data_IF_019918686873
#
_entry.id   IF_019918686873
#
_cell.length_a   1.000
_cell.length_b   1.000
_cell.length_c   1.000
_cell.angle_alpha   90.00
_cell.angle_beta   90.00
_cell.angle_gamma   90.00
#
_symmetry.space_group_name_H-M   'P 1'
#
loop_
_entity.id
_entity.type
_entity.pdbx_description
1 polymer ?
#
# COMPACT_ATOMS: atom_id res chain seq x y z
N UNK A 1 -28.81 -9.07 -18.19
CA UNK A 1 -27.63 -8.52 -18.56
C UNK A 1 -27.05 -7.19 -17.62
N UNK A 2 -26.90 -7.56 -16.26
CA UNK A 2 -26.44 -6.35 -15.73
C UNK A 2 -25.06 -5.18 -16.23
N UNK A 3 -25.00 -4.24 -16.35
CA UNK A 3 -24.09 -3.90 -16.66
C UNK A 3 -23.29 -3.47 -15.34
N UNK A 4 -22.59 -3.87 -14.74
CA UNK A 4 -21.49 -3.81 -13.82
C UNK A 4 -20.71 -2.44 -14.12
N UNK A 5 -21.70 -1.18 -12.84
CA UNK A 5 -21.19 -0.51 -13.13
C UNK A 5 -19.08 -0.19 -12.83
N UNK A 6 -18.96 0.76 -13.26
CA UNK A 6 -17.35 0.59 -13.17
C UNK A 6 -17.30 0.87 -11.89
N UNK A 7 -16.44 -0.36 -11.39
CA UNK A 7 -15.70 0.07 -10.16
C UNK A 7 -14.82 1.10 -9.72
N UNK A 8 -15.11 2.18 -9.93
CA UNK A 8 -13.88 3.19 -9.95
C UNK A 8 -14.87 4.59 -8.93
N UNK A 9 -15.18 3.96 -8.47
CA UNK A 9 -16.38 5.26 -7.36
C UNK A 9 -17.14 4.43 -6.00
N UNK A 10 -16.02 3.40 -5.43
CA UNK A 10 -16.17 2.68 -4.51
C UNK A 10 -15.86 3.33 -3.09
N UNK A 11 -16.64 3.99 -1.99
CA UNK A 11 -16.19 4.72 -0.80
C UNK A 11 -14.96 4.57 0.16
N UNK A 12 -13.92 3.53 -0.28
CA UNK A 12 -13.02 3.33 -0.47
C UNK A 12 -11.95 3.94 -1.17
N UNK A 13 -12.14 3.74 -2.46
CA UNK A 13 -11.62 4.32 -3.40
C UNK A 13 -11.57 6.00 -3.66
N UNK A 14 -12.88 6.70 -2.87
CA UNK A 14 -12.88 7.84 -2.62
C UNK A 14 -12.37 8.35 -1.54
N UNK A 15 -12.28 8.00 -0.35
CA UNK A 15 -11.45 7.96 1.17
C UNK A 15 -10.12 8.02 0.98
N UNK A 16 -9.48 7.09 0.30
CA UNK A 16 -8.29 6.91 -0.03
C UNK A 16 -7.41 8.31 -0.70
N UNK A 17 -8.25 8.75 -2.05
CA UNK A 17 -8.28 9.76 -2.84
C UNK A 17 -8.24 10.80 -1.65
N UNK A 18 -9.15 11.21 -1.10
CA UNK A 18 -8.94 12.52 0.25
C UNK A 18 -7.96 12.60 0.71
N UNK A 19 -7.61 11.39 1.19
CA UNK A 19 -6.53 11.51 2.11
C UNK A 19 -5.28 11.54 1.55
N UNK A 20 -5.15 11.31 0.29
CA UNK A 20 -3.98 11.21 -1.05
C UNK A 20 -4.25 12.67 -1.51
N UNK A 21 -5.56 13.33 -1.99
CA UNK A 21 -4.74 14.79 -2.22
C UNK A 21 -4.66 15.67 -0.59
N UNK A 22 -5.04 15.52 -0.07
CA UNK A 22 -4.83 16.15 1.81
C UNK A 22 -2.74 16.29 1.84
N UNK A 23 -2.54 14.55 1.49
CA UNK A 23 -1.18 14.61 1.53
C UNK A 23 -0.48 15.36 0.44
N UNK A 24 -0.89 15.28 -0.88
CA UNK A 24 -0.04 15.72 -2.21
C UNK A 24 -0.02 17.74 -2.01
N UNK A 25 -1.14 18.16 -1.39
CA UNK A 25 -1.08 19.62 -1.19
C UNK A 25 -0.34 20.15 0.00
N UNK A 26 -0.43 18.72 0.82
CA UNK A 26 0.48 19.51 2.15
C UNK A 26 2.07 19.51 1.00
N UNK A 27 2.21 18.32 0.95
CA UNK A 27 3.67 18.13 0.53
C UNK A 27 4.31 19.32 -0.64
N UNK A 28 3.11 19.94 -1.82
CA UNK A 28 3.18 20.85 -2.67
C UNK A 28 3.14 22.11 -2.01
N UNK A 29 2.89 22.29 -1.14
CA UNK A 29 2.92 23.78 -0.58
C UNK A 29 3.79 23.78 0.69
N UNK A 30 4.13 22.87 0.63
CA UNK A 30 5.85 22.87 1.92
C UNK A 30 4.48 22.97 3.25
N UNK A 31 3.45 22.54 3.40
CA UNK A 31 2.92 22.78 4.98
C UNK A 31 2.90 21.46 5.84
N UNK A 32 2.14 21.45 6.95
CA UNK A 32 2.29 20.67 8.06
C UNK A 32 1.20 19.98 8.19
N UNK A 33 0.05 20.24 7.23
CA UNK A 33 -1.89 19.71 7.61
C UNK A 33 -1.57 18.56 7.49
N UNK A 34 -1.09 17.16 6.99
CA UNK A 34 -0.99 16.05 6.59
C UNK A 34 -0.08 15.00 7.45
N UNK A 35 1.11 15.88 7.75
CA UNK A 35 1.83 15.35 9.01
C UNK A 35 1.25 15.70 10.51
N UNK A 36 0.36 16.78 10.61
CA UNK A 36 -0.26 16.81 11.70
C UNK A 36 -0.88 16.07 12.30
N UNK A 37 -1.82 15.76 11.03
CA UNK A 37 -2.87 14.47 11.08
C UNK A 37 -2.07 13.14 11.42
N UNK A 38 -1.01 12.57 10.95
CA UNK A 38 -0.50 11.70 11.01
C UNK A 38 -0.13 11.82 12.84
N UNK A 39 0.37 13.00 13.50
CA UNK A 39 1.45 13.21 14.98
C UNK A 39 0.16 12.74 15.61
N UNK A 40 -1.15 13.36 14.93
CA UNK A 40 -2.44 12.74 16.11
C UNK A 40 -2.68 11.64 16.28
N UNK A 41 -2.57 10.66 15.36
CA UNK A 41 -3.19 9.67 15.19
C UNK A 41 -1.61 8.82 16.04
N UNK A 42 -0.39 8.99 15.94
CA UNK A 42 0.66 8.44 17.04
C UNK A 42 0.60 8.83 18.44
N UNK A 43 0.16 9.79 18.59
CA UNK A 43 -0.27 10.86 19.83
C UNK A 43 -1.60 9.73 20.40
N UNK A 44 -2.46 9.53 19.76
CA UNK A 44 -3.77 8.71 20.20
C UNK A 44 -3.42 7.11 20.69
N UNK A 45 -2.46 6.71 19.65
CA UNK A 45 -2.31 5.11 19.87
C UNK A 45 -0.87 4.93 20.88
N UNK A 46 -0.27 6.34 21.33
CA UNK A 46 0.77 6.24 22.06
C UNK A 46 2.25 5.84 21.18
N UNK A 47 2.34 5.88 20.18
CA UNK A 47 3.15 5.10 19.14
C UNK A 47 4.70 5.83 19.03
N UNK A 48 5.83 5.33 19.16
CA UNK A 48 6.61 5.79 19.22
C UNK A 48 8.37 4.90 19.41
N UNK A 49 9.54 5.72 18.92
CA UNK A 49 10.40 5.47 18.07
C UNK A 49 9.99 4.67 16.85
N UNK A 50 10.48 3.54 16.40
CA UNK A 50 9.92 2.64 15.20
C UNK A 50 8.75 2.16 15.02
N UNK A 51 7.84 2.50 15.75
CA UNK A 51 6.46 1.77 15.64
C UNK A 51 5.74 3.61 15.17
N UNK A 52 6.16 4.21 15.31
CA UNK A 52 5.77 6.12 14.74
C UNK A 52 5.75 5.88 12.91
N UNK A 53 4.23 5.89 12.79
CA UNK A 53 3.61 6.31 11.37
C UNK A 53 4.39 7.27 10.84
N UNK A 54 5.19 7.32 9.71
CA UNK A 54 5.66 8.17 9.37
C UNK A 54 4.98 9.20 9.01
N UNK A 55 4.84 10.52 8.72
CA UNK A 55 4.38 11.58 8.35
C UNK A 55 4.82 12.59 7.52
N UNK A 56 5.57 12.35 6.66
CA UNK A 56 6.09 12.64 5.19
C UNK A 56 5.68 12.00 3.80
N UNK A 57 5.51 10.12 4.28
CA UNK A 57 5.15 9.18 2.89
C UNK A 57 3.96 9.65 2.58
N UNK A 58 2.98 9.66 1.34
CA UNK A 58 2.15 9.63 1.09
C UNK A 58 1.73 7.88 1.74
N UNK A 59 0.21 8.36 1.90
CA UNK A 59 -0.96 7.17 2.10
C UNK A 59 -0.79 5.64 1.95
N UNK A 60 -0.48 4.70 1.93
CA UNK A 60 -0.65 3.81 0.65
C UNK A 60 -1.87 2.79 1.34
N UNK A 61 -2.68 3.09 0.79
CA UNK A 61 -4.04 2.19 1.05
C UNK A 61 -4.04 0.67 0.57
N UNK A 62 -3.84 0.22 -0.67
CA UNK A 62 -3.12 -0.96 -1.40
C UNK A 62 -2.49 -1.54 -1.89
N UNK A 63 -2.19 -2.20 -2.51
CA UNK A 63 -0.89 -2.89 -3.35
C UNK A 63 -1.67 -4.28 -4.43
N UNK A 64 -1.48 -4.23 -5.59
CA UNK A 64 -1.89 -4.91 -6.58
C UNK A 64 -3.25 -3.63 -7.56
N UNK A 65 -3.68 -4.34 -8.55
CA UNK A 65 -4.16 -3.67 -9.72
C UNK A 65 -6.10 -3.67 -8.93
N UNK A 66 -5.95 -2.52 -8.41
CA UNK A 66 -7.88 -2.20 -7.68
C UNK A 66 -8.96 -2.57 -8.90
N UNK A 67 -8.52 -1.77 -10.06
CA UNK A 67 -9.13 -1.71 -11.13
C UNK A 67 -9.77 -3.12 -11.70
N UNK A 68 -8.90 -4.04 -11.18
CA UNK A 68 -9.50 -5.58 -11.89
C UNK A 68 -10.45 -5.99 -10.50
N UNK A 69 -10.85 -7.34 -11.27
CA UNK A 69 -11.22 -8.26 -10.23
C UNK A 69 -10.31 -8.82 -9.35
N UNK A 70 -9.94 -9.14 -8.25
CA UNK A 70 -9.20 -10.03 -7.80
C UNK A 70 -9.72 -11.37 -7.71
N UNK A 71 -9.10 -12.25 -7.41
CA UNK A 71 -9.27 -13.56 -7.04
C UNK A 71 -9.00 -13.89 -5.33
N UNK A 72 -8.26 -13.23 -5.27
CA UNK A 72 -7.49 -12.94 -3.79
C UNK A 72 -7.21 -11.69 -3.09
N UNK A 73 -8.44 -11.33 -1.70
CA UNK A 73 -8.01 -10.12 -0.98
C UNK A 73 -7.47 -10.53 0.12
N UNK A 74 -6.01 -9.78 0.69
CA UNK A 74 -5.12 -9.71 1.29
C UNK A 74 -5.73 -8.56 2.45
N UNK A 75 -6.02 -8.78 3.78
CA UNK A 75 -5.97 -7.73 4.82
C UNK A 75 -5.00 -7.65 5.78
N UNK A 76 -3.89 -6.24 5.46
CA UNK A 76 -2.94 -6.58 6.70
C UNK A 76 -2.71 -5.28 7.19
N UNK A 77 -1.89 -5.60 8.34
CA UNK A 77 -1.79 -4.11 9.19
C UNK A 77 -0.83 -2.72 8.29
N UNK A 78 -0.43 -3.07 7.22
CA UNK A 78 0.57 -2.33 6.34
C UNK A 78 2.30 -2.89 6.98
N UNK A 79 3.18 -3.87 6.10
CA UNK A 79 4.49 -3.94 6.69
C UNK A 79 5.25 -2.20 6.74
N UNK A 80 6.15 -2.49 7.75
CA UNK A 80 6.82 -1.49 7.97
C UNK A 80 7.88 -1.11 7.02
N UNK A 81 9.09 -0.07 7.13
CA UNK A 81 9.63 0.59 5.87
C UNK A 81 11.13 0.47 6.36
N UNK A 82 11.62 -0.19 5.67
CA UNK A 82 13.30 0.00 5.91
C UNK A 82 13.91 1.20 6.12
N UNK A 83 13.82 2.04 4.74
CA UNK A 83 14.40 3.55 4.27
C UNK A 83 13.03 4.73 3.23
N UNK A 84 12.84 5.61 3.70
CA UNK A 84 11.74 6.06 2.63
C UNK A 84 13.31 6.94 1.59
N UNK A 85 13.00 6.38 0.23
CA UNK A 85 13.48 7.21 -0.94
C UNK A 85 12.32 8.36 -1.39
N UNK A 86 13.14 9.32 -1.29
CA UNK A 86 12.79 10.84 -1.67
C UNK A 86 11.95 10.92 -3.31
N UNK A 87 13.20 10.14 -4.54
CA UNK A 87 11.87 9.16 -5.49
C UNK A 87 10.98 9.41 -5.49
N UNK A 88 10.52 8.09 -4.43
CA UNK A 88 9.27 7.75 -4.32
C UNK A 88 8.02 8.82 -3.97
N UNK A 89 8.36 9.84 -3.59
CA UNK A 89 7.53 10.32 -2.99
C UNK A 89 7.29 11.62 -3.87
N UNK A 90 8.34 12.04 -4.88
CA UNK A 90 8.24 13.00 -5.88
C UNK A 90 7.31 11.84 -6.57
N UNK A 91 7.34 11.19 -7.49
CA UNK A 91 6.55 10.36 -8.29
C UNK A 91 4.90 9.91 -7.72
N UNK A 92 4.57 9.56 -6.22
CA UNK A 92 3.48 9.96 -5.48
C UNK A 92 3.13 11.16 -5.78
N UNK A 93 3.67 12.56 -5.83
CA UNK A 93 3.03 13.36 -5.69
C UNK A 93 2.78 14.11 -7.32
N UNK A 94 3.01 13.28 -8.34
CA UNK A 94 2.95 13.36 -9.69
C UNK A 94 1.14 13.39 -9.74
N UNK A 95 0.83 12.75 -9.46
CA UNK A 95 -1.09 12.90 -9.40
C UNK A 95 -2.07 11.66 -9.18
N UNK A 96 -2.91 11.59 -9.08
CA UNK A 96 -3.78 10.33 -8.79
C UNK A 96 -3.57 9.18 -9.57
N UNK A 97 -3.39 9.57 -10.68
CA UNK A 97 -3.12 8.43 -11.49
C UNK A 97 -2.04 7.67 -11.80
N UNK A 98 -0.74 8.70 -11.73
CA UNK A 98 0.70 8.35 -11.08
C UNK A 98 0.18 7.16 -9.89
N UNK A 99 0.17 7.70 -8.95
CA UNK A 99 -0.02 7.26 -7.27
C UNK A 99 -0.83 5.38 -7.39
N UNK A 100 -1.83 5.59 -8.36
CA UNK A 100 -2.51 4.18 -8.42
C UNK A 100 -1.29 3.59 -9.32
N UNK A 101 -0.99 3.71 -10.32
CA UNK A 101 -0.25 3.16 -11.08
C UNK A 101 1.21 2.34 -10.16
N UNK A 102 1.50 2.98 -9.56
CA UNK A 102 2.20 2.86 -8.73
C UNK A 102 2.06 2.06 -7.49
N UNK A 103 0.59 1.92 -7.58
CA UNK A 103 0.31 0.43 -6.32
C UNK A 103 0.26 -0.80 -7.37
N UNK A 104 -0.43 -0.16 -8.17
CA UNK A 104 -0.52 -1.27 -9.22
C UNK A 104 0.77 -2.19 -9.37
N UNK A 105 1.86 -1.36 -9.51
CA UNK A 105 3.06 -2.16 -10.16
C UNK A 105 3.57 -2.38 -8.83
N UNK A 106 3.34 -2.54 -7.32
CA UNK A 106 3.82 -2.54 -6.69
C UNK A 106 4.69 -4.41 -6.27
N UNK A 107 4.09 -4.97 -7.20
CA UNK A 107 4.44 -6.37 -6.43
C UNK A 107 5.75 -6.52 -7.87
N UNK A 108 6.04 -5.76 -8.84
CA UNK A 108 6.96 -5.75 -9.53
C UNK A 108 8.24 -5.06 -9.21
N UNK A 109 8.01 -4.31 -8.16
CA UNK A 109 9.59 -4.31 -7.45
C UNK A 109 10.57 -5.34 -7.17
N UNK A 110 11.92 -5.17 -7.64
CA UNK A 110 12.65 -5.72 -6.77
C UNK A 110 12.54 -6.23 -5.21
N UNK A 111 12.55 -5.60 -4.06
CA UNK A 111 12.17 -5.62 -2.76
C UNK A 111 10.79 -6.61 -2.46
N UNK A 112 9.91 -6.56 -3.03
CA UNK A 112 9.16 -7.78 -2.94
C UNK A 112 9.13 -9.30 -3.13
N UNK A 113 10.15 -9.67 -3.48
CA UNK A 113 10.62 -11.12 -3.80
C UNK A 113 11.28 -10.93 -2.23
N UNK A 114 11.62 -10.39 -1.58
CA UNK A 114 12.85 -10.09 -0.31
C UNK A 114 12.04 -10.04 0.74
N UNK A 115 10.77 -9.70 0.58
CA UNK A 115 9.14 -9.63 1.67
C UNK A 115 9.15 -11.05 2.33
N UNK A 116 9.47 -11.10 4.18
CA UNK A 116 9.55 -12.37 4.29
C UNK A 116 7.86 -12.60 4.81
N UNK A 117 6.85 -11.78 5.43
CA UNK A 117 5.47 -11.14 4.62
C UNK A 117 5.01 -11.50 3.41
N UNK A 118 5.33 -11.44 2.51
CA UNK A 118 4.96 -12.10 0.82
C UNK A 118 5.07 -13.32 0.84
N UNK A 119 6.47 -13.96 1.25
CA UNK A 119 6.85 -15.64 1.03
C UNK A 119 5.95 -15.98 1.80
N UNK A 120 5.49 -15.73 2.89
CA UNK A 120 4.22 -16.60 3.92
C UNK A 120 2.71 -16.01 3.38
N UNK A 121 2.42 -15.17 3.03
CA UNK A 121 1.25 -14.81 1.91
C UNK A 121 1.11 -15.62 0.69
N UNK A 122 2.23 -16.16 -0.11
CA UNK A 122 2.53 -16.79 -1.03
C UNK A 122 2.58 -18.04 -0.65
N UNK A 123 2.95 -18.75 0.12
CA UNK A 123 2.95 -20.13 0.79
C UNK A 123 1.25 -20.00 0.75
N UNK A 124 0.86 -19.50 1.20
CA UNK A 124 -1.13 -19.93 1.47
C UNK A 124 -2.07 -19.95 0.48
N UNK A 125 -2.08 -18.83 -0.64
CA UNK A 125 -1.97 -18.59 -2.19
C UNK A 125 -1.83 -20.08 -2.75
N UNK A 126 -0.49 -20.44 -2.28
CA UNK A 126 -0.01 -21.84 -3.66
C UNK A 126 -1.12 -23.19 -2.94
N UNK A 127 -0.88 -23.09 -1.71
CA UNK A 127 -1.72 -24.14 -0.54
C UNK A 127 -3.40 -24.21 -1.24
N UNK A 128 -3.52 -23.12 -1.47
CA UNK A 128 -5.09 -23.01 -1.88
C UNK A 128 -5.61 -23.05 -3.21
N UNK A 129 -4.20 -22.79 -3.91
CA UNK A 129 -4.48 -23.38 -5.59
C UNK A 129 -3.74 -24.59 -5.97
N UNK A 130 -3.65 -25.45 -5.03
CA UNK A 130 -2.77 -26.63 -4.94
C UNK A 130 -1.64 -26.79 -5.51
N UNK A 131 -0.85 -25.86 -5.47
CA UNK A 131 0.11 -25.61 -5.82
C UNK A 131 1.43 -25.88 -4.83
N UNK A 132 2.79 -25.96 -5.16
CA UNK A 132 4.16 -25.88 -4.58
C UNK A 132 4.74 -24.59 -4.05
N UNK A 133 4.69 -24.02 -2.95
CA UNK A 133 5.40 -22.85 -2.93
C UNK A 133 7.24 -22.84 -3.74
N UNK A 134 7.28 -22.10 -4.87
CA UNK A 134 8.82 -22.02 -5.36
C UNK A 134 9.51 -21.20 -4.67
N UNK A 135 10.80 -20.91 -4.89
CA UNK A 135 11.49 -20.20 -4.05
C UNK A 135 11.55 -18.86 -4.47
N UNK A 136 11.29 -18.20 -5.94
CA UNK A 136 10.77 -17.11 -5.98
C UNK A 136 9.28 -16.98 -6.34
N UNK A 137 8.61 -15.76 -5.74
CA UNK A 137 7.52 -15.44 -6.07
C UNK A 137 7.09 -15.74 -7.60
N UNK A 138 5.57 -15.91 -8.03
CA UNK A 138 5.27 -15.45 -9.67
C UNK A 138 4.72 -14.08 -9.50
N UNK A 139 5.29 -13.06 -9.79
CA UNK A 139 5.30 -11.26 -9.38
C UNK A 139 3.57 -11.09 -10.23
N UNK A 140 3.77 -11.74 -11.38
CA UNK A 140 2.85 -11.66 -12.37
C UNK A 140 1.63 -12.15 -12.11
N UNK A 141 1.47 -13.64 -11.69
CA UNK A 141 0.67 -14.23 -11.46
C UNK A 141 -0.06 -13.31 -10.17
N UNK A 142 0.97 -12.86 -9.05
CA UNK A 142 -0.10 -12.05 -7.90
C UNK A 142 -0.77 -10.88 -8.27
N UNK A 143 0.03 -10.16 -9.41
CA UNK A 143 -0.45 -8.72 -9.34
C UNK A 143 -1.63 -9.21 -10.55
N UNK A 144 -1.78 -10.13 -10.86
CA UNK A 144 -3.06 -10.63 -11.83
C UNK A 144 -4.23 -10.75 -10.50
N UNK A 145 -3.94 -11.29 -10.11
CA UNK A 145 -4.92 -12.28 -9.30
C UNK A 145 -4.85 -11.56 -7.61
N UNK A 146 -4.08 -10.98 -6.88
CA UNK A 146 -3.99 -10.81 -5.83
C UNK A 146 -4.25 -9.21 -5.42
N UNK A 147 -4.92 -8.77 -4.47
CA UNK A 147 -5.36 -7.31 -3.98
C UNK A 147 -4.57 -7.22 -2.48
N UNK A 148 -4.05 -6.45 -2.18
CA UNK A 148 -3.55 -6.04 -0.61
C UNK A 148 -4.43 -5.15 -0.24
N UNK A 149 -5.22 -4.99 0.96
CA UNK A 149 -5.53 -3.80 1.49
C UNK A 149 -5.12 -3.59 2.85
N UNK A 150 -4.37 -2.56 2.98
CA UNK A 150 -3.87 -1.93 4.36
C UNK A 150 -5.03 -1.26 5.46
N UNK A 151 -5.09 -1.76 6.44
CA UNK A 151 -6.04 -1.36 7.70
C UNK A 151 -4.91 0.05 8.19
N UNK A 152 -4.03 0.21 8.28
CA UNK A 152 -3.60 1.36 8.36
C UNK A 152 -2.15 1.93 7.04
N UNK A 153 -2.50 2.77 6.51
CA UNK A 153 -1.87 3.56 4.82
C UNK A 153 -0.99 3.91 5.39
N UNK A 154 -0.39 4.66 6.76
CA UNK A 154 0.74 4.87 6.86
C UNK A 154 1.71 4.00 7.31
N UNK A 155 2.89 4.16 7.04
CA UNK A 155 4.13 2.81 7.28
C UNK A 155 4.82 3.53 8.44
N UNK A 156 5.33 2.27 9.34
CA UNK A 156 6.24 2.46 10.68
C UNK A 156 7.87 2.08 10.26
N UNK A 157 8.83 2.47 10.50
CA UNK A 157 9.94 2.05 10.46
C UNK A 157 9.90 0.41 10.25
N UNK A 158 10.54 -0.36 10.17
CA UNK A 158 11.06 -2.08 10.59
C UNK A 158 11.92 -1.76 11.29
N UNK A 159 10.92 -2.59 12.41
CA UNK A 159 11.60 -2.89 13.92
C UNK A 159 13.10 -4.20 13.33
N UNK A 160 14.34 -3.70 13.69
CA UNK A 160 15.11 -5.18 13.96
C UNK A 160 14.35 -6.17 14.64
N UNK A 161 13.94 -7.30 14.41
CA UNK A 161 13.70 -8.24 15.19
C UNK A 161 14.99 -9.06 15.57
#
# INVERSE_FOLDING_TARGET
MVKRSSRSDTTFLRDAKNQYTVWKTSYKKGNKKYSDKVKKINESFKLKKAYKFNTELAPKFWAGDIDKPPKFIVVSLNPGLKKVRKKSVESDAQGWKEYKENRKSWFKRKDFQKSSYWKQVNKLICGMEGEKPKKEINADYITENVLNLNLFPYHSKETKN
#
